data_IF_446539663585
#
_entry.id   IF_446539663585
#
_cell.length_a   1.000
_cell.length_b   1.000
_cell.length_c   1.000
_cell.angle_alpha   90.00
_cell.angle_beta   90.00
_cell.angle_gamma   90.00
#
_symmetry.space_group_name_H-M   'P 1'
#
loop_
_entity.id
_entity.type
_entity.pdbx_description
1 polymer ?
#
# COMPACT_ATOMS: atom_id res chain seq x y z
N UNK A 1 21.15 -9.14 -16.05
CA UNK A 1 20.59 -9.84 -15.03
C UNK A 1 20.17 -8.36 -13.63
N UNK A 2 19.28 -8.18 -13.94
CA UNK A 2 18.37 -6.86 -13.33
C UNK A 2 18.28 -7.65 -11.51
N UNK A 3 19.20 -7.14 -10.16
CA UNK A 3 18.82 -7.35 -9.37
C UNK A 3 17.23 -6.99 -9.05
N UNK A 4 16.50 -8.07 -8.98
CA UNK A 4 15.14 -7.99 -8.09
C UNK A 4 15.40 -8.32 -6.08
N UNK A 5 16.06 -7.06 -5.83
CA UNK A 5 16.16 -6.70 -4.65
C UNK A 5 15.24 -6.39 -3.96
N UNK A 6 15.00 -6.53 -2.44
CA UNK A 6 14.30 -5.84 -1.72
C UNK A 6 14.15 -4.71 -1.63
N UNK A 7 13.35 -3.44 -2.37
CA UNK A 7 13.20 -2.27 -2.56
C UNK A 7 11.80 -1.81 -2.25
N UNK A 8 11.94 -1.38 -0.80
CA UNK A 8 10.58 -0.16 -0.59
C UNK A 8 11.01 1.24 -0.94
N UNK A 9 10.18 2.51 -0.68
CA UNK A 9 10.23 3.37 -0.86
C UNK A 9 8.72 4.44 0.17
N UNK A 10 9.41 5.35 1.08
CA UNK A 10 8.67 6.12 1.88
C UNK A 10 6.95 6.40 1.33
N UNK A 11 5.94 5.96 1.88
CA UNK A 11 4.49 6.87 1.59
C UNK A 11 4.84 8.52 1.91
N UNK A 12 4.11 9.15 1.21
CA UNK A 12 3.86 10.79 1.30
C UNK A 12 2.64 11.20 1.62
N UNK A 13 1.60 10.27 1.16
CA UNK A 13 0.46 10.49 0.63
C UNK A 13 -0.61 10.49 1.69
N UNK A 14 -0.41 11.37 2.83
CA UNK A 14 -1.27 10.81 3.88
C UNK A 14 -2.59 11.03 3.87
N UNK A 15 -4.03 10.56 3.99
CA UNK A 15 -5.18 10.47 3.70
C UNK A 15 -5.44 9.81 2.04
N UNK A 16 -4.55 9.55 1.34
CA UNK A 16 -4.92 8.70 -0.09
C UNK A 16 -5.74 7.66 0.28
N UNK A 17 -6.68 6.96 -0.21
CA UNK A 17 -7.58 5.72 -0.73
C UNK A 17 -6.50 4.44 -0.82
N UNK A 18 -4.91 4.93 -1.10
CA UNK A 18 -4.27 3.77 -1.33
C UNK A 18 -2.95 3.76 -0.92
N UNK A 19 -2.25 2.61 -0.49
CA UNK A 19 -1.02 2.66 -0.24
C UNK A 19 -0.36 1.40 -1.58
N UNK A 20 0.90 2.33 -2.49
CA UNK A 20 1.13 1.60 -3.63
C UNK A 20 1.77 1.08 -3.38
N UNK A 21 2.56 -0.15 -4.75
CA UNK A 21 3.37 -1.22 -4.73
C UNK A 21 4.43 -0.83 -4.40
N UNK A 22 5.36 -1.45 -3.19
CA UNK A 22 7.11 -1.28 -2.69
C UNK A 22 6.60 0.25 -2.28
N UNK A 23 5.63 0.69 -1.47
CA UNK A 23 5.62 1.71 -0.55
C UNK A 23 5.69 1.21 0.62
N UNK A 24 5.87 1.96 1.76
CA UNK A 24 5.55 1.69 3.20
C UNK A 24 5.01 3.20 3.82
N UNK A 25 4.30 3.08 5.20
CA UNK A 25 4.03 3.52 6.29
C UNK A 25 4.92 3.36 7.13
N UNK A 26 5.16 4.66 7.75
CA UNK A 26 5.64 5.00 9.18
C UNK A 26 4.57 4.75 10.17
N UNK A 27 4.61 4.80 11.43
CA UNK A 27 4.01 4.97 12.74
C UNK A 27 3.50 7.00 12.17
N UNK A 28 2.13 7.01 12.34
CA UNK A 28 1.23 8.04 12.16
C UNK A 28 1.05 8.18 11.14
N UNK A 29 1.42 7.37 10.00
CA UNK A 29 1.00 7.42 8.29
C UNK A 29 -0.37 7.20 8.24
N UNK A 30 -1.33 7.51 7.25
CA UNK A 30 -2.38 6.91 7.67
C UNK A 30 -2.76 6.73 5.97
N UNK A 31 -4.47 5.76 5.40
CA UNK A 31 -5.00 6.37 4.38
C UNK A 31 -6.41 6.21 4.69
N UNK A 32 -7.21 6.63 4.01
CA UNK A 32 -8.48 7.22 4.23
C UNK A 32 -9.46 6.70 3.31
N UNK A 33 -10.83 6.59 3.61
CA UNK A 33 -11.91 5.85 2.30
C UNK A 33 -12.01 7.29 1.18
N UNK A 34 -12.26 6.78 0.54
CA UNK A 34 -12.78 8.04 -0.67
C UNK A 34 -13.64 8.92 0.34
N UNK A 35 -15.02 8.44 1.10
CA UNK A 35 -15.71 8.96 1.61
C UNK A 35 -15.36 9.19 3.00
N UNK A 36 -14.18 9.08 3.31
CA UNK A 36 -13.35 9.60 4.72
C UNK A 36 -14.09 9.70 5.70
N UNK A 37 -14.85 8.79 5.70
CA UNK A 37 -16.42 7.71 6.85
C UNK A 37 -14.67 6.96 7.44
N UNK A 38 -13.59 5.97 7.04
CA UNK A 38 -12.89 5.24 7.33
C UNK A 38 -11.51 5.70 7.33
N UNK A 39 -10.23 5.06 8.06
CA UNK A 39 -9.24 5.67 8.57
C UNK A 39 -8.54 4.68 9.07
N UNK A 40 -7.21 3.86 8.35
CA UNK A 40 -6.47 3.52 8.33
C UNK A 40 -5.28 3.55 8.83
N UNK A 41 -4.53 3.72 10.19
CA UNK A 41 -3.53 4.29 10.46
C UNK A 41 -2.53 2.92 11.53
N UNK A 42 -1.32 3.30 10.96
CA UNK A 42 -0.03 2.98 11.92
C UNK A 42 0.25 3.04 13.11
N UNK A 43 -0.54 2.70 14.14
CA UNK A 43 0.12 3.51 15.37
C UNK A 43 1.10 3.09 16.20
N UNK A 44 1.30 4.24 17.31
CA UNK A 44 2.12 4.21 18.20
C UNK A 44 2.62 2.58 18.91
N UNK A 45 1.65 2.29 19.20
CA UNK A 45 1.81 0.97 19.42
C UNK A 45 2.01 -0.02 18.82
N UNK A 46 2.38 -0.25 17.47
CA UNK A 46 2.78 -1.16 16.53
C UNK A 46 1.74 -1.50 15.96
N UNK A 47 0.48 -1.45 16.04
CA UNK A 47 -0.86 -2.07 15.45
C UNK A 47 -1.29 -1.18 14.24
N UNK A 48 -1.73 -1.77 13.00
CA UNK A 48 -2.70 -1.13 11.83
C UNK A 48 -3.71 -1.15 12.52
N UNK A 49 -4.16 -0.11 12.88
CA UNK A 49 -5.82 0.33 13.12
C UNK A 49 -6.90 1.00 12.00
N UNK A 50 -8.26 -0.13 11.83
CA UNK A 50 -9.10 0.65 11.11
C UNK A 50 -10.22 1.35 12.00
N UNK A 51 -10.34 2.73 11.73
CA UNK A 51 -11.55 3.44 12.12
C UNK A 51 -12.61 3.50 11.40
N UNK A 52 -13.79 3.68 11.85
CA UNK A 52 -15.03 4.20 11.50
C UNK A 52 -15.91 5.54 12.39
N UNK A 53 -15.51 6.56 11.29
CA UNK A 53 -15.93 7.75 12.20
C UNK A 53 -15.32 8.48 13.80
N UNK A 54 -13.86 7.29 13.95
CA UNK A 54 -13.31 7.86 15.14
C UNK A 54 -13.60 6.46 15.94
N UNK A 55 -14.35 5.30 15.91
CA UNK A 55 -14.44 4.07 16.53
C UNK A 55 -13.76 3.40 15.90
N UNK A 56 -12.59 2.48 16.84
CA UNK A 56 -11.74 1.72 16.77
C UNK A 56 -12.61 0.39 16.21
N UNK A 57 -12.47 -0.37 14.80
CA UNK A 57 -13.64 -1.62 14.50
C UNK A 57 -12.52 -2.63 13.97
N UNK A 58 -11.31 -2.66 13.92
CA UNK A 58 -10.63 -3.55 13.33
C UNK A 58 -9.24 -3.61 13.46
N UNK A 59 -8.02 -4.43 13.83
CA UNK A 59 -6.48 -3.88 13.96
C UNK A 59 -6.24 -5.86 13.46
N UNK A 60 -4.49 -5.25 13.02
CA UNK A 60 -3.83 -6.29 13.25
C UNK A 60 -3.14 -7.08 13.83
N UNK A 61 -3.82 -8.29 14.11
CA UNK A 61 -3.70 -9.35 15.32
C UNK A 61 -3.51 -10.69 14.50
N UNK A 62 -3.25 -11.43 15.60
CA UNK A 62 -2.98 -13.33 15.48
C UNK A 62 -4.55 -13.73 15.38
N UNK A 63 -5.98 -12.56 15.39
CA UNK A 63 -6.71 -13.29 15.14
C UNK A 63 -7.58 -13.04 13.54
N UNK A 64 -7.11 -12.39 13.11
CA UNK A 64 -7.39 -11.87 11.56
C UNK A 64 -7.32 -13.27 10.63
N UNK A 65 -8.42 -13.65 10.12
CA UNK A 65 -8.54 -14.59 9.25
C UNK A 65 -7.40 -14.54 7.93
N UNK A 66 -6.44 -15.28 7.20
CA UNK A 66 -6.06 -15.80 6.62
C UNK A 66 -4.61 -15.20 6.31
N UNK A 67 -4.09 -14.63 7.76
CA UNK A 67 -2.84 -13.90 7.70
C UNK A 67 -1.44 -14.62 8.28
N UNK A 68 -0.66 -14.21 8.06
CA UNK A 68 0.28 -15.06 9.26
C UNK A 68 1.27 -14.18 10.13
N UNK A 69 1.39 -14.77 11.48
CA UNK A 69 2.22 -13.70 12.51
C UNK A 69 3.16 -14.68 12.63
N UNK A 70 4.72 -14.28 12.43
CA UNK A 70 5.82 -14.62 13.12
C UNK A 70 6.63 -13.59 14.36
N UNK A 71 7.25 -14.13 15.64
CA UNK A 71 8.11 -13.59 16.27
C UNK A 71 9.21 -13.28 15.73
N UNK A 72 10.07 -13.47 14.21
CA UNK A 72 10.43 -13.21 13.95
C UNK A 72 10.55 -11.83 12.99
N UNK A 73 10.98 -10.40 13.79
CA UNK A 73 10.50 -9.65 13.08
C UNK A 73 12.16 -9.17 12.05
N UNK A 74 12.08 -8.55 11.17
CA UNK A 74 13.17 -8.01 10.43
C UNK A 74 13.70 -7.22 11.02
N UNK A 75 14.71 -7.27 11.95
CA UNK A 75 15.66 -6.05 12.49
C UNK A 75 16.23 -5.08 11.64
N UNK A 76 16.02 -5.09 10.25
CA UNK A 76 16.85 -4.24 9.32
C UNK A 76 15.54 -2.97 9.11
N UNK A 77 14.22 -3.12 9.54
CA UNK A 77 13.42 -2.16 9.36
C UNK A 77 13.20 -1.50 10.47
N UNK A 78 12.70 -0.20 10.78
CA UNK A 78 11.83 -0.03 11.53
C UNK A 78 10.33 -0.63 11.85
N UNK A 79 9.40 -0.07 13.11
CA UNK A 79 7.81 -0.63 12.61
C UNK A 79 7.48 0.26 11.47
N UNK A 80 7.00 -0.50 10.53
CA UNK A 80 6.17 -0.28 9.30
C UNK A 80 5.50 -1.15 8.73
N UNK A 81 4.85 -0.21 7.81
CA UNK A 81 3.42 -1.42 7.24
C UNK A 81 4.00 -1.23 5.54
N UNK A 82 3.86 -1.90 5.10
CA UNK A 82 4.81 -2.04 3.36
C UNK A 82 3.98 -3.15 2.83
N UNK A 83 4.11 -2.95 1.36
CA UNK A 83 3.25 -3.64 0.08
C UNK A 83 4.48 -4.30 -0.60
N UNK A 84 4.65 -5.46 -0.48
CA UNK A 84 5.35 -6.01 -1.59
C UNK A 84 4.73 -7.35 -2.26
N UNK A 85 3.83 -7.27 -3.41
CA UNK A 85 3.13 -8.64 -3.30
C UNK A 85 1.65 -8.74 -2.50
N UNK A 86 1.96 -8.76 -1.44
CA UNK A 86 1.47 -8.57 -0.42
C UNK A 86 1.65 -7.76 0.92
N UNK A 87 0.89 -7.87 1.40
CA UNK A 87 0.69 -6.95 2.82
C UNK A 87 1.80 -6.92 3.90
N UNK A 88 2.81 -6.41 4.64
CA UNK A 88 3.33 -6.97 5.79
C UNK A 88 3.76 -5.71 6.37
N UNK A 89 3.28 -5.75 8.07
CA UNK A 89 3.94 -5.12 9.44
C UNK A 89 4.95 -5.92 9.77
N UNK A 90 5.95 -4.87 9.55
CA UNK A 90 6.98 -5.03 10.78
C UNK A 90 6.39 -4.31 12.11
N UNK A 91 6.06 -5.54 13.06
CA UNK A 91 6.02 -4.13 14.68
C UNK A 91 7.18 -4.77 15.71
N UNK A 92 7.87 -3.76 15.75
CA UNK A 92 8.85 -3.76 16.39
C UNK A 92 8.50 -3.68 18.24
N UNK A 93 7.21 -3.08 18.22
CA UNK A 93 7.12 -2.88 19.88
C UNK A 93 6.27 -4.04 20.87
N UNK A 94 5.95 -4.86 19.36
CA UNK A 94 5.38 -6.74 20.11
C UNK A 94 6.35 -7.68 19.82
N UNK A 95 7.67 -7.42 18.50
CA UNK A 95 8.80 -7.68 17.61
C UNK A 95 8.10 -9.01 17.69
N UNK A 96 6.93 -8.98 16.33
CA UNK A 96 6.45 -9.72 15.33
C UNK A 96 6.82 -8.66 14.27
N UNK A 97 5.83 -9.73 12.88
CA UNK A 97 5.92 -9.58 11.54
C UNK A 97 4.53 -9.89 11.54
N UNK A 98 3.12 -9.59 11.04
CA UNK A 98 2.07 -9.87 10.17
C UNK A 98 2.13 -9.50 9.00
N UNK A 99 1.50 -10.63 8.23
CA UNK A 99 1.38 -10.09 6.78
C UNK A 99 -0.26 -10.64 6.19
N UNK A 100 -0.63 -10.45 5.43
CA UNK A 100 -1.64 -10.90 4.52
C UNK A 100 -1.29 -12.10 3.92
N UNK A 101 -2.14 -13.30 3.80
CA UNK A 101 -1.78 -15.13 2.86
C UNK A 101 -2.75 -14.49 1.60
N UNK A 102 -1.72 -14.61 0.40
CA UNK A 102 -1.72 -14.44 -1.08
C UNK A 102 -0.83 -15.13 -1.84
N UNK A 103 -1.60 -15.85 -2.74
CA UNK A 103 -1.11 -16.47 -3.78
C UNK A 103 0.63 -15.49 -4.34
N UNK A 104 1.55 -16.13 -4.26
CA UNK A 104 2.46 -15.43 -5.12
C UNK A 104 2.60 -15.33 -6.67
N UNK A 105 1.92 -13.91 -7.60
CA UNK A 105 2.21 -14.24 -8.68
C UNK A 105 3.40 -13.26 -8.76
N UNK A 106 3.67 -13.96 -9.89
CA UNK A 106 5.34 -13.16 -10.69
C UNK A 106 5.17 -11.62 -11.19
N UNK A 107 5.53 -10.97 -10.63
CA UNK A 107 5.44 -9.26 -10.60
C UNK A 107 4.54 -8.58 -9.96
N UNK A 108 4.13 -9.43 -8.90
CA UNK A 108 3.05 -8.42 -8.22
C UNK A 108 3.69 -7.66 -7.03
N UNK A 109 5.05 -7.79 -6.95
CA UNK A 109 5.45 -6.83 -6.08
C UNK A 109 5.27 -5.41 -6.49
N UNK A 110 5.62 -5.35 -8.09
CA UNK A 110 5.55 -4.12 -8.72
C UNK A 110 4.37 -3.29 -9.23
N UNK A 111 2.92 -4.51 -9.08
CA UNK A 111 1.58 -3.95 -9.55
C UNK A 111 0.93 -3.92 -8.25
N UNK A 112 1.15 -5.22 -7.03
CA UNK A 112 0.17 -4.84 -6.38
C UNK A 112 0.16 -4.15 -5.19
N UNK A 113 -1.24 -3.16 -4.27
CA UNK A 113 -1.48 -2.30 -4.11
C UNK A 113 -2.36 -2.24 -2.87
N UNK A 114 -2.72 -1.58 -1.38
CA UNK A 114 -3.39 -1.92 -0.82
C UNK A 114 -4.45 -0.70 -1.15
N UNK A 115 -5.91 -0.69 -0.68
CA UNK A 115 -7.12 0.09 -1.02
C UNK A 115 -7.99 0.03 0.31
N UNK A 116 -7.98 1.27 0.90
CA UNK A 116 -9.04 1.36 1.86
C UNK A 116 -10.39 1.98 1.19
N UNK A 117 -11.19 0.99 1.18
CA UNK A 117 -12.47 1.44 0.61
C UNK A 117 -13.54 2.05 1.08
N UNK A 118 -14.83 2.43 0.31
CA UNK A 118 -16.42 2.93 1.41
C UNK A 118 -17.07 2.23 1.98
N UNK A 119 -16.83 1.11 2.50
CA UNK A 119 -17.48 -0.18 2.89
C UNK A 119 -17.01 -0.49 3.94
N UNK A 120 -15.63 -0.05 4.21
CA UNK A 120 -14.67 0.00 5.54
C UNK A 120 -14.00 -1.19 5.05
N UNK A 121 -13.87 -2.16 3.65
CA UNK A 121 -13.09 -2.86 3.63
C UNK A 121 -11.58 -2.50 3.21
N UNK A 122 -10.42 -3.19 3.18
CA UNK A 122 -9.15 -3.15 3.11
C UNK A 122 -8.87 -3.84 2.10
N UNK A 123 -8.77 -4.03 0.99
CA UNK A 123 -8.13 -4.90 0.09
C UNK A 123 -6.70 -5.03 -0.38
N UNK A 124 -5.92 -5.91 -0.48
CA UNK A 124 -4.94 -6.24 -1.50
C UNK A 124 -5.51 -6.53 -3.04
N UNK A 125 -4.71 -5.36 -3.97
CA UNK A 125 -5.79 -5.55 -5.29
C UNK A 125 -4.12 -6.20 -6.01
N UNK A 126 -4.04 -7.02 -7.07
CA UNK A 126 -3.31 -7.16 -8.31
C UNK A 126 -4.16 -6.45 -9.22
N UNK A 127 -3.81 -5.65 -10.10
CA UNK A 127 -4.23 -5.16 -11.25
C UNK A 127 -3.43 -4.18 -12.24
N UNK A 128 -3.59 -4.79 -13.70
CA UNK A 128 -2.87 -4.33 -14.70
C UNK A 128 -3.88 -3.53 -15.55
N UNK A 129 -3.79 -2.16 -15.59
CA UNK A 129 -4.56 -0.98 -16.27
C UNK A 129 -4.45 -1.57 -17.74
N UNK A 130 -5.45 -1.92 -18.70
CA UNK A 130 -5.22 -2.03 -20.11
C UNK A 130 -5.94 -0.59 -21.33
N UNK A 131 -6.30 0.94 -20.85
CA UNK A 131 -6.33 2.10 -21.20
C UNK A 131 -6.26 2.72 -20.03
N UNK A 132 -6.08 3.86 -20.35
CA UNK A 132 -6.06 5.54 -19.64
C UNK A 132 -6.85 6.37 -20.93
N UNK A 133 -7.49 7.41 -20.29
CA UNK A 133 -7.67 8.54 -21.67
C UNK A 133 -6.25 9.60 -21.96
N UNK A 134 -5.46 9.39 -21.00
CA UNK A 134 -3.90 10.08 -21.53
C UNK A 134 -2.71 8.81 -21.25
N UNK A 135 -1.77 9.25 -22.30
CA UNK A 135 -0.59 8.38 -21.80
C UNK A 135 -0.75 6.70 -22.22
N UNK A 136 -1.84 6.55 -22.60
CA UNK A 136 -1.82 4.77 -22.91
C UNK A 136 -1.66 5.10 -24.51
N UNK A 137 -0.60 3.60 -25.22
CA UNK A 137 -1.14 3.43 -26.36
C UNK A 137 -0.93 1.96 -26.48
N UNK A 138 -1.55 1.31 -27.57
CA UNK A 138 -1.46 -0.39 -27.33
C UNK A 138 -0.67 -0.92 -27.41
N UNK A 139 0.33 -0.52 -27.28
CA UNK A 139 1.94 -1.09 -26.93
C UNK A 139 2.75 -0.62 -26.41
N UNK A 140 2.18 0.42 -25.58
CA UNK A 140 2.77 0.45 -24.43
C UNK A 140 2.49 -0.38 -22.84
N UNK A 141 3.60 -0.60 -22.06
CA UNK A 141 3.35 -1.35 -20.71
C UNK A 141 3.72 -0.50 -19.55
N UNK A 142 2.41 -0.57 -18.63
CA UNK A 142 2.00 0.18 -17.22
C UNK A 142 3.38 0.16 -16.76
N UNK A 143 3.98 0.73 -16.49
CA UNK A 143 4.65 1.59 -15.46
C UNK A 143 4.27 1.97 -14.67
N UNK A 144 5.38 2.33 -13.35
CA UNK A 144 5.01 2.98 -12.14
C UNK A 144 5.44 4.39 -12.66
N UNK A 145 4.41 5.64 -12.75
CA UNK A 145 4.75 6.94 -12.44
C UNK A 145 3.37 7.95 -12.45
N UNK A 146 4.23 8.99 -12.32
CA UNK A 146 3.30 9.76 -12.10
C UNK A 146 1.90 10.54 -12.76
N UNK A 147 0.77 10.78 -12.78
CA UNK A 147 0.09 11.64 -13.69
C UNK A 147 -0.58 12.73 -13.11
N UNK A 148 -0.73 14.13 -13.93
CA UNK A 148 -0.92 15.43 -14.19
C UNK A 148 -2.68 15.38 -14.46
N UNK A 149 -3.96 15.53 -13.85
CA UNK A 149 -4.58 15.61 -14.58
C UNK A 149 -5.12 16.64 -15.23
N UNK A 150 -4.00 18.00 -15.13
CA UNK A 150 -4.37 19.74 -15.11
C UNK A 150 -3.24 20.14 -15.94
N UNK A 151 -2.34 19.44 -16.34
CA UNK A 151 -0.41 19.27 -16.50
C UNK A 151 0.06 21.01 -15.78
N UNK A 152 -0.56 21.11 -14.75
CA UNK A 152 0.13 21.28 -13.71
C UNK A 152 1.37 21.50 -12.64
N UNK A 153 2.25 21.91 -12.67
CA UNK A 153 3.91 21.52 -11.79
C UNK A 153 3.22 21.65 -10.16
N UNK A 154 2.47 21.84 -9.71
CA UNK A 154 2.16 22.19 -8.39
C UNK A 154 2.07 21.03 -7.59
N UNK A 155 2.27 21.84 -6.12
CA UNK A 155 2.41 20.38 -5.02
C UNK A 155 1.04 20.27 -4.33
N UNK A 156 0.43 18.90 -4.62
CA UNK A 156 -0.40 18.54 -3.88
C UNK A 156 -1.70 17.52 -4.37
N UNK A 157 -2.19 16.54 -4.19
CA UNK A 157 -1.81 15.59 -3.45
C UNK A 157 -2.13 13.99 -4.70
N UNK A 158 -0.98 12.79 -4.56
CA UNK A 158 -0.68 11.95 -5.43
C UNK A 158 -1.71 10.65 -5.10
N UNK A 159 -2.53 10.41 -6.17
CA UNK A 159 -2.88 8.60 -6.29
C UNK A 159 -1.73 8.10 -6.96
N UNK A 160 -1.81 6.60 -6.87
CA UNK A 160 -1.11 5.90 -7.08
C UNK A 160 -1.50 5.63 -8.64
N UNK A 161 -0.89 6.78 -9.85
CA UNK A 161 -1.42 6.39 -11.28
C UNK A 161 -0.46 5.77 -11.78
N UNK A 162 -0.78 5.12 -12.71
CA UNK A 162 0.21 4.05 -13.67
C UNK A 162 0.42 5.08 -15.34
N UNK A 163 1.90 5.12 -15.19
CA UNK A 163 2.52 5.15 -16.54
C UNK A 163 2.38 4.53 -17.81
N UNK A 164 3.55 5.24 -18.76
CA UNK A 164 3.66 4.57 -19.79
C UNK A 164 4.87 5.14 -20.08
N UNK A 165 6.03 4.34 -20.86
CA UNK A 165 7.60 4.79 -21.06
C UNK A 165 7.51 4.54 -22.35
N UNK A 166 7.87 5.61 -23.70
CA UNK A 166 8.15 5.50 -24.92
C UNK A 166 9.70 4.82 -24.76
N UNK A 167 10.08 4.28 -26.37
CA UNK A 167 11.27 4.00 -27.03
C UNK A 167 11.97 4.60 -27.72
#
# INVERSE_FOLDING_TARGET
MSSSGFQIVAFTQNGSAVLPPRNFMLVGQYLESPSKQYKLILEADGNLRLYNNGAPIWVTDSTVPYTQVDNHVNTNLVTCFYMQGSAFLVDRVHSRTWATMGDWYPGAADRAYLQLQDDGNVVVVDDVPRWARFGFTPAARPNRGVFYPDHGTGPLPNFPVWTWTFG
#
